data_IF_635264152579
#
_entry.id   IF_635264152579
#
_cell.length_a   1.000
_cell.length_b   1.000
_cell.length_c   1.000
_cell.angle_alpha   90.00
_cell.angle_beta   90.00
_cell.angle_gamma   90.00
#
_symmetry.space_group_name_H-M   'P 1'
#
loop_
_entity.id
_entity.type
_entity.pdbx_description
1 polymer ?
#
# COMPACT_ATOMS: atom_id res chain seq x y z
N UNK A 1 6.70 33.08 -26.63
CA UNK A 1 5.50 32.09 -26.75
C UNK A 1 5.07 31.26 -27.72
N UNK A 2 5.69 32.19 -29.40
CA UNK A 2 5.38 31.37 -30.55
C UNK A 2 6.04 30.48 -31.00
N UNK A 3 7.11 30.40 -30.31
CA UNK A 3 7.86 28.41 -30.51
C UNK A 3 7.56 27.35 -30.36
N UNK A 4 6.37 27.50 -28.78
CA UNK A 4 6.13 26.41 -28.66
C UNK A 4 4.91 25.66 -29.19
N UNK A 5 4.09 26.85 -30.00
CA UNK A 5 2.71 26.13 -30.77
C UNK A 5 3.34 25.84 -32.30
N UNK A 6 4.87 26.29 -32.56
CA UNK A 6 4.82 25.46 -33.62
C UNK A 6 5.35 23.85 -33.75
N UNK A 7 6.04 23.72 -32.64
CA UNK A 7 6.07 22.04 -31.84
C UNK A 7 4.92 21.49 -32.02
N UNK A 8 4.17 21.95 -31.10
CA UNK A 8 2.90 21.16 -31.28
C UNK A 8 1.80 21.30 -32.48
N UNK A 9 2.06 22.08 -33.43
CA UNK A 9 1.62 21.91 -34.59
C UNK A 9 1.87 21.13 -35.31
N UNK A 10 3.56 20.95 -35.53
CA UNK A 10 3.99 19.93 -36.46
C UNK A 10 4.20 18.45 -35.53
N UNK A 11 3.96 18.16 -34.53
CA UNK A 11 3.53 16.94 -34.20
C UNK A 11 2.31 16.67 -34.42
N UNK A 12 0.91 17.35 -34.41
CA UNK A 12 -0.40 17.28 -35.12
C UNK A 12 -0.33 16.89 -36.36
N UNK A 13 0.60 17.54 -37.12
CA UNK A 13 0.60 17.44 -39.06
C UNK A 13 1.46 15.82 -39.71
N UNK A 14 2.18 15.61 -38.18
CA UNK A 14 2.88 14.72 -38.35
C UNK A 14 2.20 13.47 -37.75
N UNK A 15 1.47 13.45 -37.20
CA UNK A 15 0.12 12.14 -36.32
C UNK A 15 -0.98 11.95 -37.34
N UNK A 16 -1.31 13.04 -38.03
CA UNK A 16 -2.24 13.09 -38.63
C UNK A 16 -2.07 12.74 -40.24
N UNK A 17 -1.03 13.21 -41.00
CA UNK A 17 -0.19 12.39 -42.29
C UNK A 17 -0.53 10.83 -41.95
N UNK A 18 0.66 10.26 -40.69
CA UNK A 18 0.75 8.78 -40.35
C UNK A 18 -0.27 8.01 -40.46
N UNK A 19 -1.99 8.78 -39.45
CA UNK A 19 -2.89 7.94 -39.70
C UNK A 19 -3.50 7.94 -41.08
N UNK A 20 -3.33 8.94 -41.54
CA UNK A 20 -4.26 9.34 -43.17
C UNK A 20 -3.63 7.75 -44.09
N UNK A 21 -2.70 7.36 -44.25
CA UNK A 21 -2.12 6.42 -45.08
C UNK A 21 -1.94 4.99 -44.11
N UNK A 22 -2.51 4.63 -43.35
CA UNK A 22 -2.70 3.65 -42.63
C UNK A 22 -3.82 2.71 -42.92
N UNK A 23 -4.87 2.93 -43.20
CA UNK A 23 -6.06 2.70 -43.54
C UNK A 23 -5.65 1.37 -44.65
N UNK A 24 -4.85 0.49 -44.54
CA UNK A 24 -5.17 -0.78 -44.85
C UNK A 24 -4.43 -1.85 -45.11
N UNK A 25 -4.25 -2.43 -43.77
CA UNK A 25 -3.92 -3.90 -43.24
C UNK A 25 -4.33 -3.56 -41.58
N UNK A 26 -5.46 -4.16 -41.56
CA UNK A 26 -6.22 -4.26 -40.13
C UNK A 26 -5.88 -5.89 -40.26
N UNK A 27 -4.75 -6.20 -39.89
CA UNK A 27 -4.57 -7.87 -39.47
C UNK A 27 -5.18 -8.16 -38.43
N UNK A 28 -6.17 -9.09 -38.29
CA UNK A 28 -7.02 -9.73 -37.33
C UNK A 28 -6.31 -9.64 -36.19
N UNK A 29 -6.63 -8.65 -35.50
CA UNK A 29 -6.38 -8.56 -33.60
C UNK A 29 -6.37 -10.33 -33.89
N UNK A 30 -5.07 -10.91 -33.28
CA UNK A 30 -5.38 -12.18 -33.06
C UNK A 30 -5.89 -11.98 -31.19
N UNK A 31 -7.10 -12.57 -30.82
CA UNK A 31 -7.51 -13.15 -29.94
C UNK A 31 -6.66 -13.07 -28.92
N UNK A 32 -6.01 -12.39 -28.21
CA UNK A 32 -4.94 -12.43 -27.08
C UNK A 32 -5.47 -13.24 -25.72
N UNK A 33 -5.66 -14.12 -25.79
CA UNK A 33 -5.90 -14.67 -24.34
C UNK A 33 -4.82 -14.68 -23.37
N UNK A 34 -5.49 -14.51 -22.47
CA UNK A 34 -4.94 -14.50 -21.34
C UNK A 34 -3.39 -14.21 -21.68
N UNK A 35 -2.37 -13.57 -21.47
CA UNK A 35 -0.69 -13.21 -21.15
C UNK A 35 -0.17 -13.98 -19.39
N UNK A 36 -0.50 -15.39 -19.80
CA UNK A 36 -0.28 -15.72 -18.08
C UNK A 36 0.97 -15.57 -17.44
N UNK A 37 0.84 -14.35 -17.73
CA UNK A 37 2.64 -13.13 -17.48
C UNK A 37 2.21 -12.43 -16.70
N UNK A 38 2.68 -11.76 -15.03
CA UNK A 38 2.82 -10.52 -14.57
C UNK A 38 2.45 -9.86 -15.25
N UNK A 39 2.36 -8.63 -14.94
CA UNK A 39 1.60 -7.10 -15.41
C UNK A 39 3.18 -6.59 -15.22
N UNK A 40 4.30 -5.83 -15.77
CA UNK A 40 4.70 -5.89 -15.60
C UNK A 40 5.19 -4.01 -15.72
N UNK A 41 3.40 -3.61 -16.63
CA UNK A 41 4.07 -1.62 -15.89
C UNK A 41 2.61 -1.37 -16.32
N UNK A 42 1.85 -0.67 -15.15
CA UNK A 42 0.34 0.39 -15.94
C UNK A 42 1.11 1.47 -16.74
N UNK A 43 0.08 1.93 -18.03
CA UNK A 43 0.16 3.00 -18.50
C UNK A 43 -1.23 4.00 -18.33
N UNK A 44 -1.25 4.83 -17.70
CA UNK A 44 -2.11 6.13 -17.40
C UNK A 44 -2.54 6.94 -18.75
N UNK A 45 -3.59 6.47 -19.15
CA UNK A 45 -4.24 7.73 -20.09
C UNK A 45 -5.17 8.85 -19.75
N UNK A 46 -5.24 9.71 -20.38
CA UNK A 46 -6.22 10.61 -19.70
C UNK A 46 -5.53 12.04 -19.91
N UNK A 47 -6.57 12.98 -19.45
CA UNK A 47 -6.58 13.90 -19.42
C UNK A 47 -5.70 15.29 -18.34
N UNK A 48 -5.68 16.14 -17.95
CA UNK A 48 -5.36 16.82 -16.81
C UNK A 48 -5.71 16.34 -15.43
N UNK A 49 -5.94 15.38 -15.12
CA UNK A 49 -5.96 14.60 -14.30
C UNK A 49 -4.98 13.89 -13.82
N UNK A 50 -4.18 12.68 -14.79
CA UNK A 50 -3.89 11.62 -14.98
C UNK A 50 -2.14 12.68 -14.77
N UNK A 51 -2.28 13.71 -14.72
CA UNK A 51 -0.49 14.10 -14.73
C UNK A 51 0.44 14.20 -13.28
N UNK A 52 -1.05 13.82 -11.96
CA UNK A 52 0.22 13.45 -10.62
C UNK A 52 -0.04 12.39 -10.00
N UNK A 53 -1.50 12.14 -9.99
CA UNK A 53 -1.59 10.45 -8.68
C UNK A 53 -0.82 9.55 -9.26
N UNK A 54 -0.57 9.00 -10.50
CA UNK A 54 0.01 8.19 -11.30
C UNK A 54 1.48 7.97 -10.55
N UNK A 55 1.70 8.90 -9.92
CA UNK A 55 3.21 9.13 -9.37
C UNK A 55 2.74 8.12 -7.71
N UNK A 56 2.21 8.19 -6.99
CA UNK A 56 1.98 8.18 -6.35
C UNK A 56 1.05 6.55 -6.39
N UNK A 57 0.76 6.42 -6.99
CA UNK A 57 0.25 4.67 -7.67
C UNK A 57 1.49 3.85 -7.77
N UNK A 58 2.44 4.50 -8.34
CA UNK A 58 4.16 4.21 -8.76
C UNK A 58 4.94 3.30 -7.49
N UNK A 59 4.45 4.31 -6.62
CA UNK A 59 4.62 4.23 -5.30
C UNK A 59 4.48 2.89 -4.68
N UNK A 60 3.31 3.05 -4.29
CA UNK A 60 2.28 1.70 -4.38
C UNK A 60 1.85 0.64 -4.86
N UNK A 61 2.68 0.89 -6.18
CA UNK A 61 2.18 -0.85 -7.14
C UNK A 61 4.03 -1.39 -7.38
N UNK A 62 4.81 -1.00 -6.64
CA UNK A 62 6.21 -1.08 -6.80
C UNK A 62 6.86 -1.89 -8.14
N UNK A 63 5.89 -1.17 -9.55
CA UNK A 63 6.61 -1.34 -10.39
C UNK A 63 6.00 0.03 -11.90
N UNK A 64 6.95 0.00 -13.05
CA UNK A 64 6.74 1.52 -13.31
C UNK A 64 5.26 1.77 -13.52
N UNK A 65 4.71 3.12 -13.51
CA UNK A 65 3.46 3.43 -13.95
C UNK A 65 3.60 4.88 -14.90
N UNK A 66 3.67 4.64 -15.70
CA UNK A 66 3.83 5.26 -17.50
C UNK A 66 2.69 6.38 -17.43
N UNK A 67 2.16 7.95 -16.99
CA UNK A 67 1.37 8.71 -16.87
C UNK A 67 2.00 9.01 -18.68
N UNK A 68 0.81 8.95 -19.72
CA UNK A 68 0.54 9.78 -21.19
C UNK A 68 -0.24 10.74 -21.56
N UNK A 69 -1.14 10.63 -20.16
CA UNK A 69 -2.40 12.08 -20.38
C UNK A 69 -1.70 13.37 -20.47
N UNK A 70 -2.47 13.93 -21.28
CA UNK A 70 -1.67 15.27 -21.51
C UNK A 70 -3.46 15.77 -21.80
N UNK A 71 -3.29 17.30 -20.49
CA UNK A 71 -3.90 17.91 -20.46
C UNK A 71 -4.90 18.50 -21.37
N UNK A 72 -5.92 18.52 -21.08
CA UNK A 72 -7.24 18.81 -22.18
C UNK A 72 -7.37 18.09 -23.12
N UNK A 73 -6.98 16.75 -23.49
CA UNK A 73 -7.36 15.67 -24.31
C UNK A 73 -8.67 15.10 -24.38
N UNK A 74 -9.37 15.17 -25.22
CA UNK A 74 -10.84 14.41 -25.88
C UNK A 74 -10.66 12.75 -25.64
N UNK A 75 -11.30 12.12 -25.05
CA UNK A 75 -11.47 10.70 -25.36
C UNK A 75 -11.17 10.12 -26.85
N UNK A 76 -11.21 11.30 -28.18
CA UNK A 76 -10.68 10.63 -29.11
C UNK A 76 -8.88 10.72 -29.70
N UNK A 77 -8.72 12.12 -28.98
CA UNK A 77 -7.37 12.35 -28.64
C UNK A 77 -6.80 11.38 -28.22
N UNK A 78 -7.37 10.51 -26.97
CA UNK A 78 -6.60 10.24 -26.00
C UNK A 78 -6.67 8.30 -26.53
N UNK A 79 -7.31 8.11 -27.22
CA UNK A 79 -7.72 6.85 -28.12
C UNK A 79 -6.62 6.88 -29.55
N UNK A 80 -6.44 8.09 -29.53
CA UNK A 80 -5.51 7.82 -31.04
C UNK A 80 -4.18 7.56 -30.76
N UNK A 81 -3.71 7.99 -28.98
CA UNK A 81 -2.49 8.03 -28.57
C UNK A 81 -2.54 6.71 -28.24
N UNK A 82 -3.29 6.28 -27.53
CA UNK A 82 -3.27 4.87 -27.20
C UNK A 82 -3.45 4.04 -28.38
N UNK A 83 -4.18 3.90 -29.32
CA UNK A 83 -3.49 2.92 -30.90
C UNK A 83 -2.39 3.82 -31.76
N UNK A 84 -1.67 4.17 -31.49
CA UNK A 84 -0.24 4.25 -31.74
C UNK A 84 0.63 4.23 -30.96
N UNK A 85 0.43 3.66 -29.78
CA UNK A 85 0.99 2.93 -28.64
C UNK A 85 1.20 1.53 -28.97
N UNK A 86 -0.30 0.92 -28.72
CA UNK A 86 -0.48 -0.34 -29.06
C UNK A 86 0.55 -0.70 -30.53
N UNK A 87 0.15 -0.20 -31.39
CA UNK A 87 1.09 -0.25 -33.02
C UNK A 87 2.44 -0.56 -32.86
N UNK A 88 3.11 0.40 -31.91
CA UNK A 88 4.31 0.99 -32.04
C UNK A 88 4.95 0.09 -30.87
N UNK A 89 4.31 -0.78 -29.93
CA UNK A 89 4.99 -1.45 -28.84
C UNK A 89 4.59 -2.92 -28.84
N UNK A 90 4.18 -3.61 -29.98
CA UNK A 90 3.29 -4.78 -29.98
C UNK A 90 3.77 -5.71 -28.93
N UNK A 91 5.45 -6.09 -28.92
CA UNK A 91 5.70 -6.86 -28.19
C UNK A 91 5.66 -6.50 -26.22
N UNK A 92 4.67 -5.15 -25.80
CA UNK A 92 4.78 -4.74 -24.79
C UNK A 92 3.85 -5.20 -23.96
N UNK A 93 2.27 -4.77 -25.21
CA UNK A 93 0.99 -5.10 -25.07
C UNK A 93 0.43 -6.29 -23.63
N UNK A 94 1.36 -7.36 -24.16
CA UNK A 94 1.26 -8.91 -23.25
C UNK A 94 1.15 -8.49 -21.74
N UNK A 95 2.25 -7.54 -21.71
CA UNK A 95 2.57 -7.53 -20.07
C UNK A 95 2.31 -6.27 -19.94
N UNK A 96 1.42 -5.05 -19.78
CA UNK A 96 1.25 -3.47 -19.61
C UNK A 96 0.19 -4.09 -19.27
N UNK A 97 -0.52 -3.13 -18.80
CA UNK A 97 -2.08 -2.81 -17.77
C UNK A 97 -2.34 -1.41 -17.96
N UNK A 98 -3.59 -1.30 -18.50
CA UNK A 98 -3.82 0.23 -18.94
C UNK A 98 -5.06 0.53 -17.79
N UNK A 99 -5.27 1.63 -17.20
CA UNK A 99 -6.17 2.79 -16.55
C UNK A 99 -5.99 4.01 -17.29
N UNK A 100 -7.48 4.22 -17.61
CA UNK A 100 -7.91 5.27 -18.77
C UNK A 100 -8.85 6.49 -17.57
N UNK A 101 -8.58 7.35 -17.51
CA UNK A 101 -9.32 8.51 -17.03
C UNK A 101 -9.73 9.42 -18.22
N UNK A 102 -10.35 9.03 -19.10
CA UNK A 102 -10.86 9.83 -20.05
C UNK A 102 -12.36 10.63 -19.73
N UNK A 103 -12.23 11.70 -19.90
CA UNK A 103 -14.09 12.50 -20.24
C UNK A 103 -13.60 13.51 -19.29
N UNK A 104 -13.65 14.81 -20.27
CA UNK A 104 -14.02 16.13 -20.35
C UNK A 104 -14.87 16.63 -20.54
N UNK A 105 -15.45 17.44 -19.78
CA UNK A 105 -16.77 18.30 -20.27
C UNK A 105 -16.66 19.91 -20.42
N UNK A 106 -16.02 19.65 -21.59
CA UNK A 106 -15.92 21.26 -22.61
C UNK A 106 -17.45 21.67 -22.94
N UNK A 107 -17.93 22.52 -22.27
CA UNK A 107 -19.43 22.94 -23.12
C UNK A 107 -19.36 24.95 -23.10
N UNK A 108 -17.71 25.05 -24.00
CA UNK A 108 -18.55 26.45 -24.42
C UNK A 108 -19.31 26.04 -25.73
N UNK A 109 -20.11 26.67 -25.57
CA UNK A 109 -21.55 26.97 -25.71
C UNK A 109 -21.43 27.00 -27.96
N UNK A 110 -20.23 26.97 -28.18
CA UNK A 110 -20.15 27.33 -29.93
C UNK A 110 -19.95 25.75 -30.41
N UNK A 111 -19.65 24.72 -29.89
CA UNK A 111 -18.88 23.44 -30.12
C UNK A 111 -19.75 22.18 -29.42
N UNK A 112 -20.82 21.38 -30.43
CA UNK A 112 -21.13 20.06 -30.11
C UNK A 112 -20.09 18.85 -30.07
N UNK A 113 -19.53 19.10 -29.05
CA UNK A 113 -18.29 18.30 -28.98
C UNK A 113 -18.33 17.07 -28.29
N UNK A 114 -18.59 16.06 -29.29
CA UNK A 114 -18.58 14.47 -28.87
C UNK A 114 -18.14 14.10 -27.69
N UNK A 115 -17.53 14.98 -26.66
CA UNK A 115 -16.54 14.57 -24.96
C UNK A 115 -17.58 14.16 -23.61
N UNK A 116 -19.23 14.09 -23.92
CA UNK A 116 -19.48 14.61 -22.74
C UNK A 116 -20.81 13.32 -22.75
N UNK A 117 -20.82 12.60 -23.87
CA UNK A 117 -22.01 11.57 -23.93
C UNK A 117 -21.21 9.98 -23.91
N UNK A 118 -22.05 9.25 -23.01
CA UNK A 118 -21.49 8.01 -23.21
C UNK A 118 -22.10 7.36 -24.38
N UNK A 119 -22.70 7.95 -25.36
CA UNK A 119 -22.62 7.56 -26.88
C UNK A 119 -21.09 7.47 -27.29
N UNK A 120 -20.10 8.24 -27.03
CA UNK A 120 -18.33 8.09 -27.54
C UNK A 120 -17.67 8.36 -26.77
N UNK A 121 -18.03 8.13 -25.19
CA UNK A 121 -17.02 7.18 -23.94
C UNK A 121 -16.82 6.21 -24.38
N UNK A 122 -17.91 5.70 -24.11
CA UNK A 122 -18.14 4.19 -23.62
C UNK A 122 -17.49 3.49 -25.11
N UNK A 123 -17.75 3.75 -26.36
CA UNK A 123 -17.06 2.95 -27.87
C UNK A 123 -16.35 3.47 -27.52
N UNK A 124 -15.57 4.28 -27.73
CA UNK A 124 -14.15 4.62 -27.74
C UNK A 124 -12.78 3.98 -26.63
N UNK A 125 -13.90 3.89 -25.05
CA UNK A 125 -12.84 3.33 -24.09
C UNK A 125 -13.05 1.15 -24.34
N UNK A 126 -14.39 1.13 -25.12
CA UNK A 126 -13.98 -0.56 -25.87
C UNK A 126 -14.03 -0.73 -26.98
N UNK A 127 -12.85 0.03 -27.45
CA UNK A 127 -12.30 -0.07 -29.22
C UNK A 127 -10.74 -0.10 -28.27
N UNK A 128 -10.67 0.84 -27.56
CA UNK A 128 -9.43 0.47 -26.66
C UNK A 128 -8.76 -0.86 -25.97
N UNK A 129 -9.77 -1.29 -25.10
CA UNK A 129 -10.21 -2.25 -24.54
C UNK A 129 -10.30 -3.72 -25.40
N UNK A 130 -10.31 -3.45 -26.82
CA UNK A 130 -10.48 -4.74 -27.24
C UNK A 130 -8.94 -4.82 -28.27
N UNK A 131 -8.15 -3.66 -28.06
CA UNK A 131 -6.84 -3.97 -28.56
C UNK A 131 -5.72 -4.60 -27.62
N UNK A 132 -6.45 -5.13 -26.45
CA UNK A 132 -5.29 -5.03 -24.97
C UNK A 132 -5.70 -6.91 -25.32
N UNK A 133 -4.73 -7.72 -23.89
CA UNK A 133 -5.73 -9.08 -23.27
C UNK A 133 -7.00 -8.56 -22.53
N UNK A 134 -7.43 -9.58 -22.54
CA UNK A 134 -8.69 -9.27 -21.65
C UNK A 134 -8.56 -9.59 -20.09
N UNK A 135 -9.06 -8.53 -19.24
CA UNK A 135 -8.96 -7.95 -18.20
C UNK A 135 -7.76 -7.20 -17.87
N UNK A 136 -6.80 -6.62 -19.14
CA UNK A 136 -5.91 -5.55 -18.59
C UNK A 136 -6.07 -3.92 -18.85
N UNK A 137 -7.42 -4.00 -19.08
CA UNK A 137 -7.85 -2.73 -19.45
C UNK A 137 -9.32 -2.14 -18.29
N UNK A 138 -8.79 -0.84 -17.50
CA UNK A 138 -9.29 -0.48 -16.65
C UNK A 138 -10.14 0.88 -16.91
N UNK A 139 -10.81 1.41 -17.40
CA UNK A 139 -11.50 2.75 -17.23
C UNK A 139 -12.06 2.75 -15.88
N UNK A 140 -11.72 4.90 -15.41
CA UNK A 140 -11.51 5.32 -14.05
C UNK A 140 -12.88 6.30 -14.18
N UNK A 141 -13.95 6.29 -13.28
CA UNK A 141 -14.96 6.84 -13.66
C UNK A 141 -14.94 8.42 -12.87
N UNK A 142 -15.59 9.21 -13.72
CA UNK A 142 -15.54 10.58 -14.12
C UNK A 142 -15.93 11.73 -12.76
N UNK A 143 -14.74 12.26 -12.29
CA UNK A 143 -15.48 13.43 -11.12
C UNK A 143 -16.28 14.76 -11.35
N UNK A 144 -17.10 14.89 -10.19
CA UNK A 144 -17.34 16.27 -10.39
C UNK A 144 -17.15 17.33 -9.23
N UNK A 145 -17.72 18.22 -9.14
CA UNK A 145 -17.10 19.50 -8.48
C UNK A 145 -18.50 20.56 -8.46
N UNK A 146 -18.93 21.70 -7.42
CA UNK A 146 -19.68 22.21 -7.18
C UNK A 146 -19.75 23.41 -8.28
N UNK A 147 -18.57 24.19 -8.49
CA UNK A 147 -18.80 25.55 -9.14
C UNK A 147 -18.09 25.54 -10.46
N UNK A 148 -18.61 24.03 -11.21
CA UNK A 148 -18.07 23.65 -13.03
C UNK A 148 -19.49 24.97 -13.43
N UNK A 149 -19.12 25.72 -14.21
CA UNK A 149 -20.28 26.85 -15.35
C UNK A 149 -21.48 26.22 -15.82
N UNK A 150 -21.54 24.67 -15.26
CA UNK A 150 -22.51 23.68 -15.83
C UNK A 150 -23.29 23.03 -14.82
N UNK A 151 -23.12 23.97 -13.77
CA UNK A 151 -24.57 23.44 -12.43
C UNK A 151 -25.62 24.02 -12.67
N UNK A 152 -26.32 23.19 -13.96
CA UNK A 152 -27.95 23.11 -13.82
C UNK A 152 -27.44 21.56 -13.73
N UNK A 153 -28.64 21.37 -12.58
CA UNK A 153 -29.40 20.11 -12.39
C UNK A 153 -28.71 18.91 -13.80
N UNK A 154 -28.62 19.12 -14.63
CA UNK A 154 -28.19 18.38 -16.00
C UNK A 154 -26.92 17.98 -15.84
N UNK A 155 -25.37 18.59 -14.95
CA UNK A 155 -24.57 18.22 -15.58
C UNK A 155 -24.39 17.19 -14.34
N UNK A 156 -24.17 16.76 -13.37
CA UNK A 156 -24.53 15.84 -12.24
C UNK A 156 -24.63 14.46 -12.34
N UNK A 157 -26.06 14.84 -13.30
CA UNK A 157 -26.82 13.63 -14.03
C UNK A 157 -26.29 12.97 -14.86
N UNK A 158 -25.41 14.18 -15.92
CA UNK A 158 -24.71 13.97 -17.30
C UNK A 158 -23.19 12.68 -16.78
N UNK A 159 -22.62 13.29 -15.28
CA UNK A 159 -21.55 12.75 -14.97
C UNK A 159 -21.81 11.01 -14.69
N UNK A 160 -22.80 11.35 -13.69
CA UNK A 160 -23.11 10.10 -13.18
C UNK A 160 -23.81 9.08 -13.69
N UNK A 161 -24.84 9.59 -15.28
CA UNK A 161 -24.83 8.22 -16.36
C UNK A 161 -24.06 7.91 -17.09
N UNK A 162 -23.25 8.63 -17.54
CA UNK A 162 -22.07 8.19 -18.27
C UNK A 162 -20.97 6.93 -16.75
N UNK A 163 -20.95 7.47 -15.89
CA UNK A 163 -20.18 6.43 -14.74
C UNK A 163 -21.24 5.49 -14.85
N UNK A 164 -22.46 5.30 -14.57
CA UNK A 164 -23.23 3.96 -15.01
C UNK A 164 -23.47 3.11 -15.85
N UNK A 165 -23.12 3.85 -17.31
CA UNK A 165 -22.94 3.35 -18.41
C UNK A 165 -21.88 2.90 -18.71
N UNK A 166 -20.40 3.26 -17.98
CA UNK A 166 -19.39 2.83 -18.22
C UNK A 166 -19.13 1.25 -17.09
N UNK A 167 -19.83 1.56 -15.69
CA UNK A 167 -20.07 0.54 -14.63
C UNK A 167 -20.84 -0.79 -15.33
N UNK A 168 -21.50 -0.38 -16.22
CA UNK A 168 -22.78 -1.39 -17.16
C UNK A 168 -21.69 -1.89 -17.56
N UNK A 169 -21.06 -1.77 -18.72
CA UNK A 169 -20.12 -1.91 -20.04
C UNK A 169 -18.63 -2.89 -19.33
N UNK A 170 -18.23 -2.36 -17.98
CA UNK A 170 -17.05 -3.07 -17.82
C UNK A 170 -16.80 -3.95 -16.84
N UNK A 171 -18.05 -3.70 -16.11
CA UNK A 171 -18.39 -4.42 -14.87
C UNK A 171 -17.35 -4.42 -13.87
N UNK A 172 -16.48 -5.46 -13.44
CA UNK A 172 -15.16 -5.69 -12.54
C UNK A 172 -13.80 -5.07 -12.91
N UNK A 173 -14.09 -4.41 -14.53
CA UNK A 173 -12.89 -3.89 -14.80
C UNK A 173 -13.49 -2.13 -14.79
N UNK A 174 -14.64 -1.70 -14.23
CA UNK A 174 -14.39 -0.48 -13.75
C UNK A 174 -13.76 0.40 -12.78
N UNK A 175 -13.38 0.88 -12.89
CA UNK A 175 -12.96 1.66 -11.32
C UNK A 175 -13.64 2.79 -11.02
N UNK A 176 -14.32 2.53 -9.70
CA UNK A 176 -15.69 3.53 -9.53
C UNK A 176 -14.77 4.91 -8.14
N UNK A 177 -13.94 5.49 -8.98
CA UNK A 177 -13.34 6.23 -8.01
C UNK A 177 -14.19 7.57 -7.38
N UNK A 178 -15.05 7.89 -8.00
CA UNK A 178 -15.75 9.25 -7.95
C UNK A 178 -16.60 8.65 -6.24
N UNK A 179 -17.36 7.16 -6.58
CA UNK A 179 -18.28 7.12 -5.54
C UNK A 179 -17.34 6.62 -4.02
N UNK A 180 -16.27 6.22 -4.40
CA UNK A 180 -14.68 6.18 -3.43
C UNK A 180 -14.77 7.17 -2.54
N UNK A 181 -13.91 8.05 -3.72
CA UNK A 181 -13.98 9.60 -2.90
C UNK A 181 -15.08 10.38 -2.02
N UNK A 182 -16.35 10.15 -2.25
CA UNK A 182 -17.70 10.43 -1.74
C UNK A 182 -18.17 9.64 -0.34
N UNK A 183 -17.54 8.05 -0.51
CA UNK A 183 -17.82 7.43 0.95
C UNK A 183 -16.57 7.05 1.61
N UNK A 184 -15.91 6.99 1.17
CA UNK A 184 -14.80 6.33 2.06
C UNK A 184 -13.19 7.39 2.24
N UNK A 185 -13.11 8.45 1.19
CA UNK A 185 -12.23 9.06 0.83
C UNK A 185 -11.23 9.84 2.27
N UNK A 186 -12.16 10.98 2.81
CA UNK A 186 -12.06 11.01 3.94
C UNK A 186 -11.37 10.29 4.97
N UNK A 187 -11.84 9.19 5.35
CA UNK A 187 -11.56 8.54 6.15
C UNK A 187 -10.34 7.77 5.68
N UNK A 188 -10.22 7.27 4.84
CA UNK A 188 -8.49 6.85 4.00
C UNK A 188 -7.75 8.28 4.18
N UNK A 189 -8.20 9.17 4.09
CA UNK A 189 -7.52 10.26 3.96
C UNK A 189 -7.19 10.32 5.98
N UNK A 190 -7.69 10.44 6.25
CA UNK A 190 -7.44 10.71 7.64
C UNK A 190 -7.47 11.80 8.27
N UNK A 191 -8.88 12.31 7.13
CA UNK A 191 -9.29 13.78 7.66
C UNK A 191 -10.59 14.32 8.30
N UNK A 192 -10.80 14.97 8.95
CA UNK A 192 -12.12 15.02 9.68
C UNK A 192 -12.61 15.82 9.09
N UNK A 193 -14.23 15.27 8.76
CA UNK A 193 -15.49 15.62 8.06
C UNK A 193 -15.91 17.29 8.73
N UNK A 194 -15.27 18.11 7.66
CA UNK A 194 -16.39 19.31 7.93
C UNK A 194 -18.03 19.55 7.39
N UNK A 195 -18.68 20.48 7.94
CA UNK A 195 -19.86 20.79 7.03
C UNK A 195 -20.01 20.61 5.99
N UNK A 196 -19.19 21.54 5.05
CA UNK A 196 -18.88 21.60 3.68
C UNK A 196 -18.82 20.30 3.10
N UNK A 197 -18.02 19.53 3.74
CA UNK A 197 -17.43 17.79 3.04
C UNK A 197 -18.99 17.49 3.43
N UNK A 198 -19.50 17.55 3.98
CA UNK A 198 -20.81 16.83 4.29
C UNK A 198 -21.51 17.45 3.36
N UNK A 199 -22.08 18.42 2.81
CA UNK A 199 -22.97 19.02 2.10
C UNK A 199 -22.53 18.82 0.65
N UNK A 200 -21.42 18.67 0.29
CA UNK A 200 -20.98 17.85 -0.58
C UNK A 200 -20.96 16.38 -1.19
N UNK A 201 -20.99 15.76 -0.21
CA UNK A 201 -20.93 14.04 -0.08
C UNK A 201 -22.83 13.84 -0.30
N UNK A 202 -23.58 14.71 0.27
CA UNK A 202 -24.96 14.62 0.34
C UNK A 202 -25.39 15.06 -1.36
N UNK A 203 -24.67 15.62 -2.11
CA UNK A 203 -25.03 15.76 -3.10
C UNK A 203 -24.01 15.19 -4.29
N UNK A 204 -23.46 14.20 -3.77
CA UNK A 204 -22.41 13.14 -4.31
C UNK A 204 -21.43 13.61 -5.44
N UNK A 205 -20.64 14.93 -4.37
CA UNK A 205 -19.75 16.10 -4.93
C UNK A 205 -18.72 14.96 -4.01
N UNK A 206 -17.26 14.68 -4.71
CA UNK A 206 -16.37 14.24 -3.75
C UNK A 206 -16.48 15.70 -2.67
N UNK A 207 -15.28 15.03 -1.37
CA UNK A 207 -15.29 16.59 -0.53
C UNK A 207 -14.44 17.33 -0.90
N UNK A 208 -14.49 18.50 -0.51
CA UNK A 208 -14.30 20.21 -0.76
C UNK A 208 -12.72 19.94 0.07
N UNK A 209 -12.37 18.88 0.99
CA UNK A 209 -11.09 18.50 1.19
C UNK A 209 -10.26 17.80 0.50
N UNK A 210 -10.58 17.32 0.01
CA UNK A 210 -10.05 16.11 -1.17
C UNK A 210 -9.91 16.87 -2.64
N UNK A 211 -10.31 17.85 -2.71
CA UNK A 211 -10.31 18.59 -3.98
C UNK A 211 -8.98 20.07 -3.67
N UNK A 212 -9.04 20.29 -4.92
CA UNK A 212 -8.32 22.12 -5.21
C UNK A 212 -9.57 23.25 -4.34
N UNK A 213 -9.23 24.14 -3.67
CA UNK A 213 -9.67 25.00 -2.80
C UNK A 213 -10.24 25.88 -4.04
N UNK A 214 -11.69 26.17 -3.97
CA UNK A 214 -12.27 27.45 -5.00
C UNK A 214 -11.28 28.80 -5.02
N UNK A 215 -10.73 28.92 -6.55
CA UNK A 215 -9.91 30.21 -6.75
C UNK A 215 -9.01 29.70 -6.87
N UNK A 216 -8.39 28.49 -6.51
CA UNK A 216 -6.99 27.70 -6.72
C UNK A 216 -7.04 26.66 -7.82
N UNK A 217 -7.79 26.76 -8.95
CA UNK A 217 -8.09 25.72 -9.93
C UNK A 217 -9.51 25.73 -10.42
N UNK A 218 -9.80 24.05 -11.22
CA UNK A 218 -10.68 23.60 -11.35
C UNK A 218 -11.20 22.83 -9.99
N UNK A 219 -12.01 23.19 -9.46
CA UNK A 219 -12.27 22.15 -8.05
C UNK A 219 -12.94 21.01 -8.57
N UNK A 220 -12.99 20.53 -9.71
CA UNK A 220 -13.24 18.53 -10.18
C UNK A 220 -11.69 18.17 -10.00
N UNK A 221 -10.54 18.75 -9.24
CA UNK A 221 -9.31 18.63 -9.60
C UNK A 221 -9.07 18.24 -8.34
N UNK A 222 -8.03 17.17 -7.88
CA UNK A 222 -8.22 16.64 -6.48
C UNK A 222 -6.47 17.31 -5.94
N UNK A 223 -6.75 17.85 -4.92
CA UNK A 223 -5.31 17.95 -4.22
C UNK A 223 -4.49 17.03 -3.73
N UNK A 224 -3.90 17.39 -3.08
CA UNK A 224 -2.47 15.75 -2.73
C UNK A 224 -3.58 14.70 -1.87
N UNK A 225 -4.23 14.77 -1.16
CA UNK A 225 -4.81 13.85 -0.14
C UNK A 225 -5.65 13.01 -1.27
N UNK A 226 -6.54 13.82 -1.97
CA UNK A 226 -7.48 12.94 -2.87
C UNK A 226 -6.85 12.56 -3.62
N UNK A 227 -5.41 13.11 -4.66
CA UNK A 227 -4.54 11.94 -5.22
C UNK A 227 -4.17 10.71 -4.82
N UNK A 228 -3.88 10.59 -3.52
CA UNK A 228 -3.30 9.58 -2.56
C UNK A 228 -4.71 8.78 -2.36
N UNK A 229 -5.71 8.98 -2.03
CA UNK A 229 -7.13 8.27 -2.06
C UNK A 229 -7.19 7.39 -3.38
N UNK A 230 -6.97 7.95 -4.35
CA UNK A 230 -7.27 7.84 -5.87
C UNK A 230 -6.37 6.70 -5.76
N UNK A 231 -4.95 7.23 -5.89
CA UNK A 231 -3.89 5.78 -5.82
C UNK A 231 -3.99 5.13 -4.85
N UNK A 232 -4.52 5.13 -3.90
CA UNK A 232 -5.08 3.94 -2.75
C UNK A 232 -5.71 3.31 -3.13
N UNK A 233 -7.09 3.65 -4.12
CA UNK A 233 -8.03 2.95 -4.23
C UNK A 233 -7.68 2.00 -5.51
N UNK A 234 -6.95 2.42 -6.39
CA UNK A 234 -6.29 1.84 -7.66
C UNK A 234 -5.32 0.80 -7.63
N UNK A 235 -4.34 1.19 -6.42
CA UNK A 235 -3.66 0.11 -5.95
C UNK A 235 -4.97 -0.78 -5.56
N UNK A 236 -5.65 -1.02 -4.96
CA UNK A 236 -6.75 -2.08 -4.07
C UNK A 236 -7.28 -3.07 -5.36
N UNK A 237 -7.64 -2.06 -6.90
CA UNK A 237 -8.62 -2.79 -7.78
C UNK A 237 -7.13 -2.90 -8.87
N UNK A 238 -5.94 -2.67 -8.76
CA UNK A 238 -5.26 -3.84 -9.50
C UNK A 238 -4.66 -4.85 -8.89
N UNK A 239 -4.55 -5.06 -7.76
CA UNK A 239 -4.36 -6.32 -7.08
C UNK A 239 -5.69 -6.98 -6.83
N UNK A 240 -6.56 -6.25 -6.53
CA UNK A 240 -8.02 -7.40 -7.10
C UNK A 240 -8.39 -7.87 -8.89
N UNK A 241 -7.85 -7.22 -9.68
CA UNK A 241 -7.82 -7.81 -11.48
C UNK A 241 -6.90 -8.50 -11.30
N UNK A 242 -5.81 -9.17 -10.52
CA UNK A 242 -4.84 -10.35 -10.83
C UNK A 242 -3.54 -9.34 -11.36
N UNK A 243 -3.51 -8.28 -11.72
CA UNK A 243 -2.31 -7.60 -12.52
C UNK A 243 -1.17 -7.70 -11.93
N UNK A 244 -1.03 -7.18 -10.15
CA UNK A 244 0.05 -7.68 -9.71
C UNK A 244 0.27 -9.40 -9.01
N UNK A 245 0.88 -9.91 -8.53
CA UNK A 245 1.07 -10.62 -7.53
C UNK A 245 0.50 -9.99 -5.93
N UNK A 246 0.21 -10.93 -5.20
CA UNK A 246 -0.23 -10.36 -3.56
C UNK A 246 0.88 -9.67 -3.29
N UNK A 247 0.92 -8.06 -2.43
CA UNK A 247 2.14 -7.42 -2.44
C UNK A 247 3.16 -8.42 -1.60
N UNK A 248 4.34 -8.36 -1.25
CA UNK A 248 4.85 -9.39 -0.71
C UNK A 248 4.18 -9.22 0.83
N UNK A 249 4.07 -10.07 1.36
CA UNK A 249 3.28 -10.24 2.86
C UNK A 249 4.46 -9.51 4.26
N UNK A 250 3.61 -8.70 4.45
CA UNK A 250 4.20 -8.07 5.28
C UNK A 250 4.71 -9.34 6.81
N UNK A 251 6.01 -9.13 7.14
CA UNK A 251 6.22 -10.68 8.07
C UNK A 251 6.59 -10.09 9.49
N UNK A 252 6.16 -10.56 10.30
CA UNK A 252 6.42 -9.90 11.58
C UNK A 252 7.63 -11.03 12.27
N UNK A 253 8.15 -10.54 13.14
CA UNK A 253 9.38 -11.08 13.83
C UNK A 253 9.72 -10.77 15.31
N UNK A 254 10.45 -11.60 16.12
CA UNK A 254 10.31 -11.66 17.38
C UNK A 254 12.21 -11.51 17.25
N UNK A 255 12.55 -10.51 18.48
CA UNK A 255 13.82 -10.20 18.70
C UNK A 255 13.73 -11.00 20.05
N UNK A 256 15.54 -11.86 20.08
CA UNK A 256 15.56 -12.12 21.61
C UNK A 256 16.00 -11.48 22.87
N UNK A 257 16.23 -11.83 23.85
CA UNK A 257 16.37 -11.29 25.19
C UNK A 257 17.32 -11.89 25.96
N UNK A 258 18.06 -11.12 27.21
CA UNK A 258 19.10 -10.92 27.53
C UNK A 258 19.17 -10.61 28.75
N UNK A 259 19.65 -11.35 30.07
CA UNK A 259 20.15 -10.30 30.99
C UNK A 259 20.22 -11.62 32.41
N UNK A 260 20.95 -10.94 33.41
CA UNK A 260 21.04 -10.91 34.77
C UNK A 260 19.57 -11.54 35.45
N UNK A 261 19.60 -12.16 35.99
CA UNK A 261 18.52 -12.40 37.14
C UNK A 261 18.40 -11.55 38.20
N UNK A 262 19.36 -11.41 38.92
CA UNK A 262 19.69 -10.52 40.12
C UNK A 262 19.79 -11.40 40.96
N UNK A 263 19.95 -10.70 42.39
CA UNK A 263 20.38 -11.02 43.91
C UNK A 263 19.26 -11.23 44.23
N UNK A 264 17.60 -10.75 44.11
CA UNK A 264 16.23 -10.72 44.48
C UNK A 264 15.58 -10.24 44.08
N UNK A 265 14.24 -10.30 43.73
CA UNK A 265 13.32 -9.72 43.14
C UNK A 265 13.01 -10.23 41.56
N UNK A 266 12.85 -8.57 40.97
CA UNK A 266 12.61 -9.10 39.41
C UNK A 266 13.42 -8.10 38.45
N UNK A 267 13.80 -8.61 37.29
CA UNK A 267 14.22 -7.87 36.20
C UNK A 267 13.39 -8.14 35.40
N UNK A 268 12.77 -7.08 34.00
CA UNK A 268 11.94 -7.04 33.19
C UNK A 268 12.57 -7.65 31.80
N UNK A 269 12.46 -8.26 30.88
CA UNK A 269 13.20 -8.77 29.47
C UNK A 269 12.27 -8.27 28.58
N UNK A 270 12.77 -7.62 27.34
CA UNK A 270 11.89 -6.87 26.65
C UNK A 270 12.01 -7.47 25.02
N UNK A 271 11.28 -8.25 24.89
CA UNK A 271 11.66 -8.76 23.16
C UNK A 271 10.50 -7.62 22.26
N UNK A 272 11.44 -7.34 21.21
CA UNK A 272 11.21 -6.19 20.29
C UNK A 272 10.47 -7.32 19.34
N UNK A 273 9.26 -7.10 18.82
CA UNK A 273 8.14 -7.50 17.80
C UNK A 273 8.03 -6.59 16.63
N UNK A 274 8.56 -7.11 15.24
CA UNK A 274 8.74 -6.23 14.63
C UNK A 274 8.11 -6.62 12.91
N UNK A 275 7.34 -5.37 12.21
CA UNK A 275 7.27 -5.79 11.07
C UNK A 275 8.25 -5.61 9.99
N UNK A 276 8.87 -6.57 8.85
CA UNK A 276 9.55 -6.12 8.02
C UNK A 276 8.73 -4.75 6.82
N UNK A 277 7.65 -4.34 6.56
CA UNK A 277 6.97 -3.26 6.90
C UNK A 277 6.33 -2.80 7.04
N UNK A 278 5.83 -1.24 7.35
CA UNK A 278 4.59 -0.77 8.26
C UNK A 278 3.22 -1.14 7.44
N UNK A 279 2.53 -1.58 7.79
CA UNK A 279 1.21 -1.96 7.35
C UNK A 279 -0.16 -0.85 7.66
N UNK A 280 -0.84 -0.43 6.56
CA UNK A 280 -1.74 0.14 6.55
C UNK A 280 -2.74 0.28 7.73
N UNK A 281 -2.66 -1.37 8.26
CA UNK A 281 -4.20 -1.85 8.83
C UNK A 281 -3.28 -1.83 10.00
N UNK A 282 -3.91 -2.62 11.54
CA UNK A 282 -3.41 -2.77 12.41
C UNK A 282 -3.20 -4.33 12.52
N UNK A 283 -1.84 -5.00 12.41
CA UNK A 283 -1.62 -6.23 12.74
C UNK A 283 -1.17 -6.26 14.04
N UNK A 284 -1.79 -7.93 14.22
CA UNK A 284 -2.15 -8.55 15.63
C UNK A 284 -2.22 -9.98 15.52
N UNK A 285 -1.18 -10.31 16.62
CA UNK A 285 -0.64 -11.83 16.54
C UNK A 285 -0.39 -11.91 18.24
N UNK A 286 -0.92 -13.63 18.37
CA UNK A 286 -0.74 -14.26 19.83
C UNK A 286 0.68 -14.37 20.33
N UNK A 287 0.94 -13.77 21.83
CA UNK A 287 1.94 -14.49 21.80
C UNK A 287 2.15 -15.62 23.38
N UNK A 288 3.06 -16.32 23.51
CA UNK A 288 3.01 -17.16 24.89
C UNK A 288 4.51 -17.56 24.92
N UNK A 289 4.91 -17.51 26.08
CA UNK A 289 6.22 -18.02 26.91
C UNK A 289 6.32 -19.32 27.16
N UNK A 290 6.89 -20.27 26.47
CA UNK A 290 7.19 -21.47 27.07
C UNK A 290 8.52 -21.80 27.50
N UNK A 291 8.84 -22.62 28.40
CA UNK A 291 9.80 -23.44 29.08
C UNK A 291 10.71 -23.87 28.28
N UNK A 292 12.38 -23.14 28.75
CA UNK A 292 13.34 -24.04 28.06
C UNK A 292 14.34 -24.93 29.12
N UNK A 293 15.26 -24.42 29.66
CA UNK A 293 15.95 -24.98 31.21
C UNK A 293 15.10 -24.26 31.94
N UNK A 294 15.02 -22.86 32.06
CA UNK A 294 14.03 -21.68 33.18
C UNK A 294 12.68 -22.72 33.00
N UNK A 295 11.84 -22.87 34.00
CA UNK A 295 11.07 -23.21 34.43
C UNK A 295 9.92 -21.83 34.62
N UNK A 296 8.76 -21.89 34.49
CA UNK A 296 7.29 -21.28 34.42
C UNK A 296 6.77 -21.14 36.23
N UNK A 297 7.12 -19.87 36.48
CA UNK A 297 6.86 -19.22 37.54
C UNK A 297 7.31 -19.47 38.92
N UNK A 298 8.93 -20.08 38.38
CA UNK A 298 10.28 -20.18 39.42
C UNK A 298 11.46 -19.23 39.22
N UNK A 299 11.80 -18.82 37.42
CA UNK A 299 12.67 -18.24 37.25
C UNK A 299 11.98 -17.29 36.16
N UNK A 300 10.84 -17.37 36.27
CA UNK A 300 10.07 -15.94 35.52
C UNK A 300 8.84 -16.42 34.86
N UNK A 301 7.47 -15.41 34.69
CA UNK A 301 6.59 -15.21 35.21
C UNK A 301 5.71 -15.66 33.58
N UNK A 302 5.15 -16.15 33.51
CA UNK A 302 4.40 -16.87 32.31
C UNK A 302 3.60 -16.08 32.06
N UNK A 303 3.99 -15.57 30.69
CA UNK A 303 3.04 -14.26 30.27
C UNK A 303 2.67 -15.12 28.93
N UNK A 304 1.28 -14.64 28.77
CA UNK A 304 1.10 -14.50 26.64
C UNK A 304 -0.08 -13.10 26.65
N UNK A 305 -0.91 -13.20 25.49
CA UNK A 305 -1.66 -12.16 25.01
C UNK A 305 -1.93 -11.83 23.62
N UNK A 306 -2.21 -11.09 23.23
CA UNK A 306 -2.55 -10.31 21.93
C UNK A 306 -1.78 -8.92 21.90
N UNK A 307 -0.65 -9.26 21.22
CA UNK A 307 -0.11 -7.45 20.75
C UNK A 307 -0.78 -7.19 19.57
N UNK A 308 -0.72 -6.02 19.19
CA UNK A 308 -1.13 -4.90 18.15
C UNK A 308 -0.21 -4.31 17.84
N UNK A 309 0.09 -4.14 16.75
CA UNK A 309 1.24 -3.37 16.06
C UNK A 309 0.18 -2.36 15.83
N UNK A 310 0.28 -1.27 15.34
CA UNK A 310 -1.00 -0.26 14.69
C UNK A 310 -0.40 0.42 13.63
N UNK A 311 -1.51 0.54 12.53
CA UNK A 311 -1.34 0.90 11.70
C UNK A 311 0.05 2.18 11.49
N UNK A 312 0.58 2.15 10.40
CA UNK A 312 1.53 3.13 10.22
C UNK A 312 2.74 3.01 11.22
N UNK A 313 2.92 2.02 11.82
CA UNK A 313 3.65 2.12 12.60
C UNK A 313 4.56 0.30 12.62
N UNK A 314 6.03 -0.01 12.86
CA UNK A 314 6.54 -1.38 12.29
C UNK A 314 7.27 -1.88 13.37
N UNK A 315 6.86 -2.03 14.93
CA UNK A 315 7.63 -2.27 16.48
C UNK A 315 6.46 -2.16 17.49
N UNK A 316 6.38 -3.12 18.37
CA UNK A 316 6.05 -3.02 19.59
C UNK A 316 6.87 -4.06 20.11
N UNK A 317 6.74 -4.67 21.34
CA UNK A 317 7.35 -5.06 22.34
C UNK A 317 6.01 -6.10 23.63
N UNK A 318 7.14 -6.87 23.63
CA UNK A 318 6.54 -8.06 24.77
C UNK A 318 7.51 -7.94 25.75
N UNK A 319 6.84 -7.84 26.72
CA UNK A 319 7.44 -8.10 28.54
C UNK A 319 7.40 -9.25 29.17
N UNK A 320 8.69 -9.36 29.62
CA UNK A 320 8.50 -10.87 30.45
C UNK A 320 9.31 -10.32 31.65
N UNK A 321 8.71 -10.26 32.76
CA UNK A 321 9.22 -10.55 34.30
C UNK A 321 10.37 -11.82 34.79
N UNK A 322 11.37 -11.68 34.65
CA UNK A 322 12.69 -12.80 35.25
C UNK A 322 12.45 -12.28 36.71
N UNK A 323 12.24 -13.36 37.44
CA UNK A 323 13.20 -13.53 38.98
C UNK A 323 14.25 -13.82 39.05
N UNK A 324 14.89 -13.05 40.22
CA UNK A 324 16.14 -13.14 40.74
C UNK A 324 16.20 -14.07 42.27
N UNK A 325 17.31 -14.78 42.19
CA UNK A 325 17.12 -15.04 43.65
C UNK A 325 19.23 -15.01 43.93
N UNK A 326 19.60 -15.82 45.13
CA UNK A 326 20.30 -15.85 45.93
C UNK A 326 21.25 -17.62 45.46
N UNK A 327 20.78 -18.12 44.74
CA UNK A 327 20.75 -19.50 44.84
C UNK A 327 21.65 -19.91 43.04
N UNK A 328 22.82 -20.57 43.57
CA UNK A 328 24.23 -20.53 42.56
C UNK A 328 23.16 -21.71 41.34
N UNK A 329 23.05 -21.15 40.35
CA UNK A 329 22.27 -21.85 38.74
C UNK A 329 23.12 -21.98 37.60
N UNK A 330 22.59 -22.24 36.75
CA UNK A 330 23.76 -22.45 35.24
C UNK A 330 22.55 -21.41 34.85
N UNK A 331 23.56 -20.88 33.50
CA UNK A 331 22.71 -20.16 32.78
C UNK A 331 21.18 -20.86 32.11
N UNK A 332 20.05 -20.21 32.14
CA UNK A 332 18.85 -20.74 31.91
C UNK A 332 18.28 -19.83 30.37
N UNK A 333 17.16 -20.80 30.04
CA UNK A 333 16.54 -19.89 28.42
C UNK A 333 14.96 -20.48 28.70
N UNK A 334 14.48 -19.27 28.03
CA UNK A 334 13.00 -19.91 27.64
C UNK A 334 12.76 -19.29 26.59
N UNK A 335 11.72 -19.28 25.84
CA UNK A 335 11.09 -18.84 24.77
C UNK A 335 9.94 -17.79 24.68
N UNK A 336 9.31 -16.92 23.98
CA UNK A 336 8.43 -16.08 23.64
C UNK A 336 7.91 -16.63 22.25
N UNK A 337 6.63 -17.25 22.18
CA UNK A 337 6.30 -18.21 20.43
C UNK A 337 5.45 -17.08 20.24
N UNK A 338 4.77 -16.67 18.96
CA UNK A 338 4.08 -16.10 17.83
C UNK A 338 3.70 -17.18 17.22
N UNK A 339 2.13 -16.53 17.72
CA UNK A 339 1.15 -17.35 17.15
C UNK A 339 -0.31 -17.27 16.38
N UNK A 340 -0.82 -17.45 15.50
CA UNK A 340 -1.95 -16.79 14.62
C UNK A 340 -2.23 -15.35 14.76
N UNK A 341 -1.01 -15.09 13.42
CA UNK A 341 -1.21 -13.48 13.00
C UNK A 341 -2.01 -13.19 12.17
N UNK A 342 -2.65 -12.20 11.92
CA UNK A 342 -3.40 -11.02 11.41
C UNK A 342 -3.31 -10.20 10.92
N UNK A 343 -3.06 -10.29 9.76
CA UNK A 343 -2.51 -9.10 8.81
C UNK A 343 -1.02 -8.92 8.38
N UNK A 344 -0.58 -10.12 8.86
CA UNK A 344 0.89 -10.33 8.36
C UNK A 344 1.00 -12.18 8.59
N UNK A 345 2.48 -11.94 7.88
CA UNK A 345 2.60 -13.44 7.85
C UNK A 345 3.59 -13.40 9.11
N UNK A 346 4.30 -14.68 9.80
CA UNK A 346 5.14 -15.20 10.61
C UNK A 346 6.39 -15.54 9.90
N UNK A 347 7.57 -14.42 10.24
CA UNK A 347 8.70 -15.86 9.24
C UNK A 347 9.87 -15.37 10.77
N UNK A 348 10.59 -14.95 11.73
CA UNK A 348 10.79 -15.22 12.76
C UNK A 348 9.23 -14.80 13.85
N UNK A 349 9.52 -16.64 14.48
CA UNK A 349 8.30 -16.64 15.59
C UNK A 349 8.83 -16.99 16.68
N UNK A 350 9.88 -16.85 17.23
CA UNK A 350 10.82 -17.68 18.28
C UNK A 350 11.93 -16.28 19.13
N UNK A 351 11.25 -15.71 19.91
CA UNK A 351 12.43 -14.95 20.28
C UNK A 351 12.96 -15.92 21.90
N UNK A 352 14.31 -16.14 21.67
CA UNK A 352 14.95 -16.55 22.43
C UNK A 352 15.21 -15.68 24.16
N UNK A 353 15.06 -15.91 25.08
CA UNK A 353 15.23 -15.67 26.44
C UNK A 353 16.32 -16.25 27.21
N UNK A 354 17.21 -15.24 27.64
CA UNK A 354 18.63 -15.89 28.25
C UNK A 354 18.56 -15.35 29.80
N UNK A 355 18.24 -16.19 30.73
CA UNK A 355 19.02 -15.55 31.71
C UNK A 355 20.33 -16.00 32.81
N UNK A 356 21.52 -15.34 32.85
CA UNK A 356 22.70 -15.20 33.13
C UNK A 356 22.43 -15.30 34.60
N UNK A 357 23.10 -16.36 35.00
CA UNK A 357 22.90 -16.50 36.77
C UNK A 357 24.19 -15.39 37.20
N UNK A 358 24.37 -14.35 38.04
CA UNK A 358 25.18 -13.86 38.45
C UNK A 358 25.77 -13.99 40.05
N UNK A 359 25.74 -15.04 40.72
CA UNK A 359 25.82 -15.90 41.26
C UNK A 359 27.30 -16.21 41.80
N UNK A 360 28.17 -16.41 42.35
CA UNK A 360 29.58 -16.31 42.80
C UNK A 360 29.32 -18.12 43.19
N UNK A 361 29.59 -19.29 42.52
CA UNK A 361 29.55 -20.44 42.51
C UNK A 361 30.41 -20.64 43.77
N UNK A 362 30.01 -21.09 44.63
CA UNK A 362 31.10 -21.15 46.32
C UNK A 362 31.00 -22.63 46.51
N UNK A 363 32.34 -22.90 45.43
CA UNK A 363 32.72 -23.82 45.98
C UNK A 363 34.17 -23.97 47.17
N UNK A 364 34.16 -23.59 47.95
CA UNK A 364 34.80 -23.36 48.78
C UNK A 364 35.14 -24.45 49.77
N UNK A 365 36.00 -25.60 49.76
CA UNK A 365 36.33 -26.77 50.68
C UNK A 365 37.01 -26.00 51.89
N UNK A 366 35.96 -25.90 53.14
CA UNK A 366 36.14 -25.87 54.24
C UNK A 366 37.39 -26.63 54.54
N UNK A 367 38.64 -25.54 54.81
CA UNK A 367 39.98 -26.11 55.26
C UNK A 367 39.87 -26.51 57.06
N UNK A 368 39.14 -27.50 57.78
CA UNK A 368 38.99 -27.73 59.06
C UNK A 368 40.55 -27.38 59.32
N UNK A 369 41.34 -26.58 59.91
CA UNK A 369 42.60 -26.73 60.40
C UNK A 369 42.57 -27.47 61.65
N UNK A 370 43.29 -28.55 61.51
CA UNK A 370 43.25 -28.84 63.16
C UNK A 370 44.38 -28.41 63.78
N UNK A 371 44.32 -28.03 64.95
CA UNK A 371 45.38 -27.12 65.75
C UNK A 371 46.48 -28.28 66.01
N UNK A 372 47.81 -28.10 66.28
CA UNK A 372 48.88 -28.56 66.19
C UNK A 372 48.92 -28.59 67.85
N UNK A 373 48.30 -29.85 68.63
CA UNK A 373 48.74 -29.87 70.26
C UNK A 373 50.12 -29.94 70.17
N UNK A 374 50.65 -29.35 71.38
CA UNK A 374 52.07 -29.32 71.91
C UNK A 374 52.40 -31.02 72.33
N UNK A 375 53.84 -30.84 71.55
CA UNK A 375 55.18 -32.07 72.04
C UNK A 375 55.97 -30.96 72.66
N UNK A 376 56.49 -31.01 74.15
CA UNK A 376 57.39 -30.37 74.42
C UNK A 376 58.66 -31.05 73.98
N UNK A 377 59.80 -29.92 74.57
CA UNK A 377 61.16 -30.21 74.78
C UNK A 377 61.96 -31.68 75.29
N UNK A 378 62.99 -32.18 74.33
CA UNK A 378 63.99 -33.10 75.38
C UNK A 378 65.40 -31.92 74.70
N UNK A 379 65.89 -31.26 75.44
CA UNK A 379 67.41 -31.06 75.43
C UNK A 379 68.44 -32.32 75.32
N UNK A 380 69.72 -32.29 74.72
CA UNK A 380 70.95 -32.37 75.98
C UNK A 380 72.40 -32.97 74.53
N UNK A 381 72.88 -32.19 74.39
CA UNK A 381 74.75 -32.12 74.25
C UNK A 381 75.48 -32.77 72.91
N UNK A 382 76.65 -32.52 72.25
CA UNK A 382 77.91 -32.00 73.38
C UNK A 382 78.63 -30.68 72.86
#
# INVERSE_FOLDING_TARGET
>A
MAVRGLFVLARRVLAVLVAGLLAAVVAPVQTLAHADGPVTQVIVWGDSMTQVWPRYLQELLGIPVLPKGVGGDTIQETQTLFNEWVLTNPAQVATTAHLCWCGHVNTNRQNQNSDTNSDTIVPALQAMAAQVPAGQFMPIGLTNGPDQPIGSAGYNLVVLGVNVDMAKKFGKSYAEVRRFLVTDGLRVAGIARTPTDQANMDDDIPPASLRVAPGGGNPAHLNDAGRRVTASRLDDLVRAAGWLGSPPATAVNIGDASGNEGDGGSSMFTFAVSLTTASDTDVSVRYATVDGTADAGVDYAPTSGTLVIRAGTFAASVAVQVFGDLSPESDETFQVVLSAPVGAEVDDGIGLGVIFNDEESALLPTVTAVSPSSIGQAAAGR
#
